data_IF_340894736476
#
_entry.id   IF_340894736476
#
_cell.length_a   1.000
_cell.length_b   1.000
_cell.length_c   1.000
_cell.angle_alpha   90.00
_cell.angle_beta   90.00
_cell.angle_gamma   90.00
#
_symmetry.space_group_name_H-M   'P 1'
#
loop_
_entity.id
_entity.type
_entity.pdbx_description
1 polymer ?
#
# COMPACT_ATOMS: atom_id res chain seq x y z
N UNK A 1 -10.96 2.84 8.77
CA UNK A 1 -9.10 2.70 8.86
C UNK A 1 -9.47 3.93 8.12
N UNK A 2 -9.60 4.39 6.84
CA UNK A 2 -9.21 5.90 5.98
C UNK A 2 -9.09 6.75 6.60
N UNK A 3 -9.56 6.93 8.01
CA UNK A 3 -9.09 8.46 8.90
C UNK A 3 -8.30 7.84 9.63
N UNK A 4 -7.66 6.66 9.87
CA UNK A 4 -6.97 6.55 10.59
C UNK A 4 -5.45 4.84 10.38
N UNK A 5 -4.77 5.65 9.21
CA UNK A 5 -3.59 5.35 8.42
C UNK A 5 -2.48 4.39 9.58
N UNK A 6 -3.00 4.70 10.62
CA UNK A 6 -2.14 3.80 11.60
C UNK A 6 -2.49 2.26 12.31
N UNK A 7 -3.52 2.50 11.42
CA UNK A 7 -4.22 0.93 10.88
C UNK A 7 -3.89 -0.04 10.13
N UNK A 8 -3.76 0.54 9.25
CA UNK A 8 -2.87 -0.06 7.90
C UNK A 8 -1.39 -0.78 8.90
N UNK A 9 -1.59 -2.35 8.42
CA UNK A 9 -0.19 -3.25 8.44
C UNK A 9 0.67 -2.38 7.70
N UNK A 10 1.99 -2.87 8.52
CA UNK A 10 3.21 -2.81 8.29
C UNK A 10 4.17 -4.03 8.07
N UNK A 11 4.01 -5.31 8.10
CA UNK A 11 4.45 -6.27 7.35
C UNK A 11 4.68 -5.91 6.07
N UNK A 12 5.98 -6.13 6.05
CA UNK A 12 6.89 -6.56 4.42
C UNK A 12 7.68 -5.67 4.06
N UNK A 13 7.24 -3.94 5.09
CA UNK A 13 8.12 -3.01 4.95
C UNK A 13 9.63 -3.38 5.25
N UNK A 14 10.25 -2.13 3.82
CA UNK A 14 11.50 -2.72 3.76
C UNK A 14 12.52 -1.67 4.45
N UNK A 15 13.38 -1.52 4.34
CA UNK A 15 13.98 -0.42 4.85
C UNK A 15 13.81 1.26 4.63
N UNK A 16 13.22 1.79 3.43
CA UNK A 16 12.89 2.79 2.91
C UNK A 16 11.25 3.04 3.55
N UNK A 17 11.04 2.42 4.45
CA UNK A 17 9.66 2.72 4.36
C UNK A 17 8.30 2.06 3.36
N UNK A 18 7.54 2.71 3.39
CA UNK A 18 6.28 2.18 2.87
C UNK A 18 6.38 3.76 1.51
N UNK A 19 6.57 3.72 0.22
CA UNK A 19 6.83 4.35 -0.60
C UNK A 19 6.23 5.57 -0.77
N UNK A 20 6.73 6.88 -0.72
CA UNK A 20 5.94 8.41 -0.65
C UNK A 20 5.22 8.41 0.34
N UNK A 21 4.88 7.70 1.62
CA UNK A 21 3.92 7.26 2.94
C UNK A 21 2.72 7.27 1.91
N UNK A 22 2.67 6.64 0.68
CA UNK A 22 0.98 6.67 0.41
C UNK A 22 0.81 5.35 0.52
N UNK A 23 -0.56 4.99 0.76
CA UNK A 23 -1.15 3.80 0.68
C UNK A 23 -2.05 3.98 -0.46
N UNK A 24 -2.48 2.70 -1.39
CA UNK A 24 -3.79 3.09 -2.52
C UNK A 24 -4.96 2.35 -1.69
N UNK A 25 -5.83 3.15 -1.64
CA UNK A 25 -7.32 2.05 -1.48
C UNK A 25 -7.73 1.54 -2.60
N UNK A 26 -8.74 0.10 -2.72
CA UNK A 26 -9.58 -0.08 -3.62
C UNK A 26 -8.45 -0.28 -5.12
N UNK A 27 -7.49 -0.61 -4.91
CA UNK A 27 -6.38 -0.65 -5.95
C UNK A 27 -6.84 -2.05 -7.04
N UNK A 28 -7.71 -1.85 -8.12
CA UNK A 28 -7.89 -2.36 -9.22
C UNK A 28 -6.34 -3.22 -9.88
N UNK A 29 -6.79 -4.72 -10.20
CA UNK A 29 -5.72 -5.34 -10.61
C UNK A 29 -6.20 -6.79 -11.73
N UNK A 30 -5.63 -7.55 -12.71
CA UNK A 30 -5.94 -8.03 -13.79
C UNK A 30 -7.30 -7.23 -14.16
N UNK A 31 -8.56 -8.82 -14.57
CA UNK A 31 -9.65 -8.56 -14.60
C UNK A 31 -10.79 -7.96 -13.87
N UNK A 32 -10.66 -8.81 -12.33
CA UNK A 32 -11.43 -9.20 -11.90
C UNK A 32 -10.78 -8.61 -10.21
N UNK A 33 -9.94 -8.69 -10.19
CA UNK A 33 -9.16 -8.55 -8.40
C UNK A 33 -8.88 -6.56 -8.14
N UNK A 34 -9.17 -6.88 -6.78
CA UNK A 34 -9.55 -5.79 -6.11
C UNK A 34 -8.32 -5.71 -4.49
N UNK A 35 -7.53 -5.30 -3.79
CA UNK A 35 -7.26 -4.87 -2.91
C UNK A 35 -7.82 -4.32 -2.32
N UNK A 36 -8.38 -4.26 -0.63
CA UNK A 36 -8.67 -3.12 -0.07
C UNK A 36 -7.34 -1.96 0.10
N UNK A 37 -6.12 -2.44 -0.09
CA UNK A 37 -4.95 -1.53 0.16
C UNK A 37 -4.17 -2.23 -0.10
N UNK A 38 -3.25 -1.08 -0.69
CA UNK A 38 -2.02 -1.66 -1.43
C UNK A 38 -1.00 -0.56 -1.25
N UNK A 39 0.35 -1.05 -0.91
CA UNK A 39 1.56 -0.17 -1.05
C UNK A 39 2.83 -0.83 -1.78
N UNK A 40 3.14 0.19 -2.00
CA UNK A 40 5.59 -0.25 -2.27
C UNK A 40 5.73 0.04 -1.09
N UNK A 41 7.01 -0.76 -1.30
CA UNK A 41 8.10 0.06 -0.44
C UNK A 41 9.36 -0.73 -0.96
N UNK A 42 10.44 -0.42 -0.81
CA UNK A 42 11.87 -0.39 -1.54
C UNK A 42 13.08 -0.95 -0.48
N UNK A 43 13.90 -1.43 -0.85
CA UNK A 43 15.44 -1.46 -0.26
C UNK A 43 16.43 -0.81 -1.43
N UNK A 44 17.61 -0.87 -1.41
CA UNK A 44 18.55 -0.81 -2.10
C UNK A 44 18.73 -1.50 -3.42
N UNK A 45 17.96 -2.61 -3.41
CA UNK A 45 18.17 -4.10 -3.99
C UNK A 45 17.16 -4.22 -4.79
N UNK A 46 15.83 -4.02 -4.04
CA UNK A 46 14.30 -4.48 -4.55
C UNK A 46 13.13 -3.94 -4.04
N UNK A 47 12.24 -4.26 -4.41
CA UNK A 47 10.88 -3.70 -4.44
C UNK A 47 10.10 -4.41 -3.55
N UNK A 48 9.04 -4.32 -2.74
CA UNK A 48 8.08 -5.59 -2.69
C UNK A 48 6.47 -4.72 -3.03
N UNK A 49 5.94 -4.78 -3.59
CA UNK A 49 4.63 -4.76 -3.79
C UNK A 49 3.32 -5.37 -2.74
N UNK A 50 3.16 -4.84 -1.79
CA UNK A 50 2.33 -5.16 -0.90
C UNK A 50 0.78 -5.02 -1.09
N UNK A 51 -0.19 -6.00 -1.01
CA UNK A 51 -1.85 -6.45 -1.38
C UNK A 51 -2.07 -6.50 -0.03
N UNK A 52 -3.07 -6.11 0.39
CA UNK A 52 -3.97 -6.00 1.91
C UNK A 52 -5.35 -6.76 1.90
N UNK A 53 -5.77 -7.30 2.01
CA UNK A 53 -7.41 -8.04 2.11
C UNK A 53 -7.69 -7.70 3.85
N UNK A 54 -8.68 -7.03 4.11
CA UNK A 54 -8.93 -6.70 5.48
C UNK A 54 -10.56 -7.59 5.47
N UNK A 55 -10.74 -8.48 6.07
CA UNK A 55 -11.77 -9.15 6.22
C UNK A 55 -12.57 -7.92 7.53
N UNK A 56 -14.15 -8.87 7.89
CA UNK A 56 -14.52 -7.91 9.03
C UNK A 56 -14.24 -8.33 10.55
N UNK A 57 -14.49 -7.31 11.60
CA UNK A 57 -13.46 -7.89 12.89
C UNK A 57 -14.47 -9.10 13.44
N UNK A 58 -15.76 -9.22 13.29
CA UNK A 58 -16.36 -10.28 13.36
C UNK A 58 -16.25 -11.92 12.52
N UNK A 59 -15.75 -11.71 11.32
CA UNK A 59 -15.11 -13.08 10.86
C UNK A 59 -14.27 -13.43 11.64
N UNK A 60 -15.08 -15.04 11.55
CA UNK A 60 -14.55 -15.97 12.63
C UNK A 60 -13.24 -16.97 11.38
N UNK A 61 -12.20 -17.22 12.62
CA UNK A 61 -10.88 -18.22 11.87
C UNK A 61 -11.69 -19.56 12.34
N UNK A 62 -12.44 -20.21 12.71
CA UNK A 62 -12.91 -21.38 13.53
C UNK A 62 -14.51 -21.62 13.64
N UNK A 63 -15.06 -22.57 13.47
CA UNK A 63 -16.23 -22.87 13.41
C UNK A 63 -16.41 -22.96 15.38
N UNK A 64 -17.62 -22.62 15.58
CA UNK A 64 -17.64 -22.70 16.98
C UNK A 64 -17.77 -24.00 17.90
N UNK A 65 -17.20 -24.82 19.06
CA UNK A 65 -16.65 -25.75 19.35
C UNK A 65 -16.11 -26.61 19.36
N UNK A 66 -15.49 -26.14 17.71
CA UNK A 66 -14.44 -26.85 16.89
C UNK A 66 -13.21 -26.54 15.93
N UNK A 67 -12.03 -27.21 15.95
CA UNK A 67 -11.02 -26.89 15.13
C UNK A 67 -11.19 -27.24 13.83
N UNK A 68 -12.14 -26.71 13.28
CA UNK A 68 -12.28 -26.85 11.58
C UNK A 68 -12.53 -25.20 11.29
N UNK A 69 -11.62 -25.05 10.07
CA UNK A 69 -11.74 -23.53 9.46
C UNK A 69 -13.14 -23.08 9.26
N UNK A 70 -13.61 -22.05 9.67
CA UNK A 70 -14.35 -21.41 9.37
C UNK A 70 -14.89 -20.61 7.82
N UNK A 71 -16.06 -20.88 7.11
CA UNK A 71 -16.18 -20.37 5.41
C UNK A 71 -15.38 -18.82 5.11
N UNK A 72 -15.81 -17.81 6.55
CA UNK A 72 -15.07 -16.97 6.68
C UNK A 72 -13.81 -16.55 5.71
N UNK A 73 -12.90 -17.30 7.04
CA UNK A 73 -11.13 -17.41 6.82
C UNK A 73 -11.10 -18.29 5.47
N UNK A 74 -11.79 -19.77 5.33
CA UNK A 74 -11.55 -20.52 4.20
C UNK A 74 -11.77 -19.51 2.33
N UNK A 75 -12.37 -18.46 2.81
CA UNK A 75 -12.88 -17.60 1.94
C UNK A 75 -12.30 -16.56 1.20
N UNK A 76 -11.30 -15.73 2.30
CA UNK A 76 -10.66 -14.83 2.21
C UNK A 76 -9.21 -15.26 2.38
N UNK A 77 -8.50 -16.57 2.62
CA UNK A 77 -7.26 -17.43 2.21
C UNK A 77 -7.23 -17.42 0.50
N UNK A 78 -8.88 -17.76 0.75
CA UNK A 78 -8.46 -18.79 -1.19
C UNK A 78 -8.56 -17.24 -2.18
N UNK A 79 -8.79 -16.05 -1.68
CA UNK A 79 -8.95 -14.65 -2.30
C UNK A 79 -7.52 -14.40 -2.14
N UNK A 80 -6.60 -14.74 -1.19
CA UNK A 80 -5.57 -13.71 -1.13
C UNK A 80 -4.54 -14.87 -2.25
N UNK A 81 -4.74 -16.50 -2.25
CA UNK A 81 -3.99 -17.65 -2.86
C UNK A 81 -4.60 -17.29 -4.45
N UNK A 82 -5.50 -16.56 -5.01
CA UNK A 82 -5.79 -16.47 -5.92
C UNK A 82 -5.10 -15.31 -6.99
N UNK A 83 -5.06 -13.92 -6.10
CA UNK A 83 -4.48 -12.87 -6.19
C UNK A 83 -2.14 -13.62 -6.26
N UNK A 84 -2.00 -14.19 -5.37
CA UNK A 84 -0.95 -14.88 -5.45
C UNK A 84 -0.68 -15.75 -7.10
N UNK A 85 -1.61 -17.02 -7.14
CA UNK A 85 -1.28 -17.64 -8.13
C UNK A 85 -1.10 -16.69 -9.68
N UNK A 86 -2.08 -15.66 -9.53
CA UNK A 86 -2.62 -14.83 -10.96
C UNK A 86 -0.39 -14.04 -10.97
N UNK A 87 -0.75 -13.46 -9.91
CA UNK A 87 0.79 -12.48 -9.69
C UNK A 87 2.24 -13.47 -10.05
N UNK A 88 2.13 -14.85 -9.95
CA UNK A 88 2.90 -15.73 -10.36
C UNK A 88 3.37 -16.17 -11.37
N UNK A 89 2.44 -15.83 -13.07
CA UNK A 89 2.52 -15.83 -14.09
C UNK A 89 3.24 -14.30 -14.37
N UNK A 90 4.55 -14.27 -15.15
CA UNK A 90 5.42 -13.73 -15.62
C UNK A 90 4.64 -12.32 -16.21
N UNK A 91 3.65 -12.57 -17.03
CA UNK A 91 3.01 -11.95 -18.02
C UNK A 91 2.39 -10.93 -17.43
N UNK A 92 1.42 -11.54 -16.25
CA UNK A 92 0.40 -10.94 -15.54
C UNK A 92 1.01 -9.98 -14.64
N UNK A 93 2.15 -10.86 -14.14
CA UNK A 93 3.23 -9.53 -13.11
C UNK A 93 3.84 -8.41 -13.87
N UNK A 94 4.37 -8.79 -15.05
CA UNK A 94 4.63 -7.43 -15.81
C UNK A 94 3.72 -6.43 -16.25
N UNK A 95 2.41 -6.90 -16.58
CA UNK A 95 1.48 -6.21 -17.10
C UNK A 95 1.29 -5.28 -15.58
N UNK A 96 0.79 -6.12 -14.29
CA UNK A 96 0.73 -5.14 -13.29
C UNK A 96 1.70 -4.29 -12.82
N UNK A 97 2.91 -4.45 -13.06
CA UNK A 97 4.24 -3.26 -12.95
C UNK A 97 4.17 -2.41 -13.79
N UNK A 98 3.97 -2.77 -15.34
CA UNK A 98 3.76 -1.58 -16.28
C UNK A 98 2.45 -0.96 -15.55
N UNK A 99 1.55 -0.90 -15.33
CA UNK A 99 0.31 -0.30 -14.91
C UNK A 99 0.54 0.40 -13.34
N UNK A 100 1.21 0.23 -13.15
CA UNK A 100 1.97 1.40 -11.41
C UNK A 100 3.24 1.51 -12.24
N UNK A 101 4.22 1.46 -13.19
CA UNK A 101 5.35 2.07 -13.20
C UNK A 101 5.30 3.57 -13.03
N UNK A 102 4.50 4.48 -13.05
CA UNK A 102 4.70 5.98 -13.07
C UNK A 102 4.73 6.25 -11.23
N UNK A 103 4.74 5.49 -10.38
CA UNK A 103 4.31 5.55 -8.89
C UNK A 103 5.64 4.25 -8.36
N UNK A 104 6.41 3.45 -9.66
CA UNK A 104 7.68 3.11 -9.19
C UNK A 104 9.06 3.38 -9.41
N UNK A 105 9.21 4.43 -8.40
CA UNK A 105 10.09 5.62 -9.02
C UNK A 105 11.03 5.77 -7.33
N UNK A 106 12.46 5.62 -7.69
CA UNK A 106 13.16 6.56 -8.38
C UNK A 106 13.74 6.03 -10.08
N UNK A 107 13.62 6.30 -11.60
CA UNK A 107 14.24 5.74 -12.87
C UNK A 107 15.18 4.25 -12.44
N UNK A 108 15.93 5.02 -11.87
CA UNK A 108 17.41 4.12 -11.44
C UNK A 108 16.75 2.77 -10.94
N UNK A 109 15.65 2.91 -10.05
CA UNK A 109 15.55 1.17 -9.21
C UNK A 109 14.25 0.43 -9.95
N UNK A 110 13.49 1.48 -11.34
CA UNK A 110 12.92 0.91 -11.89
C UNK A 110 12.81 -0.39 -12.49
N UNK A 111 14.32 -1.13 -12.54
CA UNK A 111 14.43 -2.21 -12.91
C UNK A 111 14.61 -3.37 -11.82
N UNK A 112 14.86 -2.92 -10.63
CA UNK A 112 14.80 -3.67 -9.74
C UNK A 112 14.05 -4.84 -9.38
N UNK A 113 14.24 -5.98 -9.05
CA UNK A 113 12.99 -7.51 -8.93
C UNK A 113 12.24 -6.40 -7.64
N UNK A 114 10.85 -7.49 -8.04
CA UNK A 114 9.87 -7.01 -7.13
C UNK A 114 9.17 -7.78 -6.69
N UNK A 115 9.10 -8.24 -5.65
CA UNK A 115 8.32 -9.35 -4.49
C UNK A 115 7.00 -9.15 -4.46
N UNK A 116 6.06 -9.56 -4.85
CA UNK A 116 4.77 -9.93 -4.45
C UNK A 116 4.18 -10.20 -2.86
N UNK A 117 3.93 -9.49 -2.36
CA UNK A 117 3.58 -9.65 -0.84
C UNK A 117 2.29 -9.55 -0.35
N UNK A 118 1.78 -10.55 0.57
CA UNK A 118 -0.06 -10.30 0.42
C UNK A 118 -0.06 -10.35 2.73
N UNK A 119 -0.64 -9.45 2.97
CA UNK A 119 -1.50 -9.48 4.09
C UNK A 119 -2.82 -9.55 4.20
N UNK A 120 -3.28 -10.68 4.95
CA UNK A 120 -4.87 -10.76 5.34
C UNK A 120 -4.77 -10.59 6.97
N UNK A 121 -5.90 -9.77 7.10
CA UNK A 121 -6.54 -8.91 8.34
C UNK A 121 -7.67 -10.27 8.18
N UNK A 122 -7.67 -10.62 9.59
CA UNK A 122 -8.97 -11.51 9.36
C UNK A 122 -9.32 -11.97 11.39
N UNK A 123 -10.63 -11.74 11.75
CA UNK A 123 -10.72 -12.15 13.29
C UNK A 123 -10.16 -11.82 13.98
N UNK A 124 -10.12 -12.14 15.72
CA UNK A 124 -9.59 -11.64 16.54
C UNK A 124 -8.68 -12.51 17.01
N UNK A 125 -7.43 -12.07 17.93
CA UNK A 125 -6.91 -13.09 18.46
C UNK A 125 -7.27 -14.30 19.71
N UNK A 126 -8.13 -13.76 20.05
CA UNK A 126 -8.78 -14.54 21.19
C UNK A 126 -9.08 -16.20 20.47
N UNK A 127 -9.51 -16.33 19.10
CA UNK A 127 -9.87 -16.79 18.86
C UNK A 127 -8.42 -18.41 18.38
N UNK A 128 -7.29 -17.81 18.60
CA UNK A 128 -6.13 -18.82 18.36
C UNK A 128 -4.97 -18.43 19.18
N UNK A 129 -4.96 -17.48 20.32
CA UNK A 129 -3.66 -17.19 21.53
C UNK A 129 -3.24 -18.14 22.60
N UNK A 130 -4.77 -19.12 22.91
CA UNK A 130 -4.62 -19.74 23.69
C UNK A 130 -4.63 -21.32 23.12
N UNK A 131 -4.59 -21.29 22.33
CA UNK A 131 -5.07 -22.88 21.32
C UNK A 131 -3.70 -22.83 19.96
N UNK A 132 -2.56 -24.25 20.71
CA UNK A 132 -1.70 -24.23 19.90
C UNK A 132 -2.04 -24.74 18.65
N UNK A 133 -3.00 -25.52 18.36
CA UNK A 133 -2.97 -26.66 17.11
C UNK A 133 -3.97 -25.49 16.41
N UNK A 134 -4.76 -24.41 16.89
CA UNK A 134 -5.37 -23.22 15.96
C UNK A 134 -4.13 -22.19 15.62
N UNK A 135 -3.05 -22.24 16.43
CA UNK A 135 -1.80 -21.27 15.78
C UNK A 135 -1.37 -22.06 14.76
N UNK A 136 -1.16 -23.14 14.97
CA UNK A 136 -0.21 -24.23 13.89
C UNK A 136 -0.97 -24.58 12.98
N UNK A 137 -2.16 -23.90 12.78
CA UNK A 137 -2.96 -24.15 11.33
C UNK A 137 -3.22 -23.01 10.72
N UNK A 138 -3.31 -22.14 11.39
CA UNK A 138 -2.96 -20.64 10.90
C UNK A 138 -1.65 -20.55 10.20
N UNK A 139 -0.73 -20.64 11.00
CA UNK A 139 0.62 -20.51 10.51
C UNK A 139 1.14 -21.59 9.53
N UNK A 140 0.37 -22.53 8.91
CA UNK A 140 0.35 -23.25 7.67
C UNK A 140 0.07 -22.81 6.57
N UNK A 141 -0.93 -21.52 6.67
CA UNK A 141 -1.27 -21.24 5.70
C UNK A 141 -0.38 -19.58 5.41
N UNK A 142 0.26 -19.50 6.29
CA UNK A 142 1.67 -18.24 6.08
C UNK A 142 2.38 -18.93 5.31
N UNK A 143 2.95 -17.88 4.37
CA UNK A 143 4.39 -18.21 4.11
C UNK A 143 5.76 -16.98 3.76
N UNK A 144 6.46 -16.66 3.17
CA UNK A 144 7.64 -15.57 3.06
C UNK A 144 6.73 -14.07 2.47
N UNK A 145 5.80 -15.03 1.97
CA UNK A 145 5.10 -14.06 1.16
C UNK A 145 3.49 -13.72 1.40
N UNK A 146 3.37 -14.52 2.50
CA UNK A 146 1.97 -14.32 3.41
C UNK A 146 1.76 -14.23 4.46
N UNK A 147 1.31 -13.14 5.29
CA UNK A 147 1.31 -12.95 6.10
C UNK A 147 -0.07 -13.00 6.46
N UNK A 148 -0.94 -13.53 7.34
CA UNK A 148 -2.25 -13.83 8.44
C UNK A 148 -1.73 -12.79 9.82
N UNK A 149 -3.01 -11.64 10.07
CA UNK A 149 -2.71 -10.83 11.26
C UNK A 149 -4.25 -10.95 11.85
N UNK A 150 -4.19 -10.69 13.16
CA UNK A 150 -5.35 -10.50 13.72
C UNK A 150 -5.83 -8.75 13.78
N UNK A 151 -6.98 -8.52 14.39
CA UNK A 151 -7.86 -6.89 14.16
C UNK A 151 -6.76 -6.51 15.27
N UNK A 152 -6.51 -7.13 16.28
CA UNK A 152 -5.93 -7.02 17.63
C UNK A 152 -4.66 -6.31 17.53
N UNK A 153 -3.65 -7.03 16.50
CA UNK A 153 -2.55 -6.92 15.97
C UNK A 153 -2.12 -5.80 15.02
N UNK A 154 -3.75 -4.86 14.66
CA UNK A 154 -3.57 -3.86 14.15
C UNK A 154 -3.53 -2.62 15.05
N UNK A 155 -4.12 -2.67 16.20
CA UNK A 155 -4.44 -1.89 17.07
C UNK A 155 -3.08 -1.36 18.05
N UNK A 156 -2.47 -2.84 18.62
CA UNK A 156 -1.44 -2.37 18.70
C UNK A 156 -0.25 -2.06 18.04
N UNK A 157 0.08 -2.43 16.44
CA UNK A 157 1.06 -1.59 15.87
C UNK A 157 0.58 0.17 15.73
N UNK A 158 -0.82 0.92 15.96
CA UNK A 158 -0.85 2.18 15.96
C UNK A 158 0.10 2.91 16.64
N UNK A 159 0.82 2.89 17.68
CA UNK A 159 1.60 3.39 18.42
C UNK A 159 3.19 4.21 17.73
N UNK A 160 3.49 2.69 16.49
CA UNK A 160 4.80 2.60 16.04
C UNK A 160 4.67 2.91 14.53
N UNK A 161 3.42 3.23 13.84
CA UNK A 161 2.80 3.50 12.51
C UNK A 161 2.97 4.96 12.52
N UNK A 162 3.74 5.55 11.69
CA UNK A 162 4.22 6.60 11.14
C UNK A 162 2.47 7.00 10.58
N UNK A 163 2.09 8.31 10.13
CA UNK A 163 1.03 8.23 9.10
C UNK A 163 1.17 8.21 8.10
N UNK A 164 0.39 8.04 6.81
CA UNK A 164 0.24 7.74 5.64
C UNK A 164 -0.93 8.52 5.15
N UNK A 165 -0.57 8.79 3.56
CA UNK A 165 -1.60 9.90 2.78
C UNK A 165 -2.63 8.44 1.98
N UNK A 166 -3.40 8.23 2.16
CA UNK A 166 -4.75 7.59 1.66
C UNK A 166 -4.99 8.57 0.03
N UNK A 167 -4.33 7.19 -1.18
CA UNK A 167 -4.67 7.50 -2.60
C UNK A 167 -5.46 6.51 -3.06
N UNK A 168 -6.46 7.13 -4.14
CA UNK A 168 -6.65 6.61 -5.42
C UNK A 168 -5.98 6.34 -6.39
N UNK A 169 -6.20 5.24 -7.29
CA UNK A 169 -5.64 5.35 -8.83
C UNK A 169 -6.51 5.62 -9.61
N UNK A 170 -7.00 6.45 -10.72
CA UNK A 170 -7.91 6.87 -11.50
C UNK A 170 -7.22 6.72 -12.87
N UNK A 171 -7.55 5.58 -13.52
CA UNK A 171 -6.63 5.42 -14.72
C UNK A 171 -4.91 5.95 -14.63
N UNK A 172 -4.49 7.27 -15.38
CA UNK A 172 -3.43 7.52 -15.07
C UNK A 172 -3.09 9.00 -13.95
N UNK A 173 -4.35 9.15 -13.04
CA UNK A 173 -4.16 9.90 -12.42
C UNK A 173 -4.13 9.39 -10.72
N UNK A 174 -3.76 9.82 -9.77
CA UNK A 174 -3.38 9.77 -8.30
C UNK A 174 -4.12 10.49 -7.56
N UNK A 175 -5.52 10.26 -7.17
CA UNK A 175 -5.78 11.16 -6.14
C UNK A 175 -5.70 10.41 -5.06
N UNK A 176 -4.39 11.87 -4.19
CA UNK A 176 -4.20 11.95 -2.73
C UNK A 176 -5.21 12.56 -2.12
N UNK A 177 -5.34 11.85 -1.21
CA UNK A 177 -6.23 12.59 0.00
C UNK A 177 -5.61 12.95 1.37
N UNK A 178 -6.28 14.46 1.77
CA UNK A 178 -5.69 14.86 2.88
C UNK A 178 -5.81 16.32 2.73
N UNK A 179 -5.47 17.25 3.59
CA UNK A 179 -4.91 18.72 3.87
C UNK A 179 -3.30 18.88 4.03
N UNK A 180 -2.46 17.37 3.75
CA UNK A 180 -1.03 17.92 3.70
C UNK A 180 -0.70 16.42 3.35
N UNK A 181 0.16 16.64 2.34
CA UNK A 181 1.22 15.45 1.67
C UNK A 181 2.58 14.76 2.60
N UNK A 182 2.67 13.32 3.51
CA UNK A 182 3.56 13.58 4.59
C UNK A 182 4.89 13.25 3.63
N UNK A 183 5.24 12.82 2.41
CA UNK A 183 6.34 13.03 1.89
C UNK A 183 6.29 13.71 0.67
N UNK A 184 7.18 15.00 0.69
CA UNK A 184 7.16 15.66 -0.88
C UNK A 184 7.76 15.23 -1.75
N UNK A 185 8.85 14.25 -2.05
CA UNK A 185 9.34 13.86 -2.60
C UNK A 185 8.53 13.12 -3.84
N UNK A 186 7.34 12.68 -3.73
CA UNK A 186 6.26 12.51 -4.98
C UNK A 186 6.53 13.74 -6.05
N UNK A 187 6.25 14.90 -5.48
CA UNK A 187 6.34 16.10 -6.17
C UNK A 187 7.30 16.08 -7.33
N UNK A 188 8.64 15.94 -6.74
CA UNK A 188 9.70 16.09 -7.52
C UNK A 188 10.06 14.72 -8.24
N UNK A 189 8.85 13.55 -8.18
CA UNK A 189 9.60 12.00 -8.75
C UNK A 189 8.68 11.70 -9.17
N UNK A 190 7.29 11.78 -9.68
CA UNK A 190 6.16 11.43 -9.98
C UNK A 190 5.70 12.61 -11.36
N UNK A 191 5.47 13.04 -12.31
CA UNK A 191 5.00 14.04 -13.19
C UNK A 191 3.81 14.46 -12.67
N UNK A 192 3.69 15.80 -11.97
CA UNK A 192 3.06 16.45 -11.39
C UNK A 192 1.71 16.50 -11.77
N UNK A 193 1.08 16.83 -13.02
CA UNK A 193 0.18 16.38 -13.74
C UNK A 193 -1.10 15.15 -13.73
N UNK A 194 0.26 14.39 -13.20
CA UNK A 194 -0.64 12.79 -13.11
C UNK A 194 -1.70 12.74 -11.45
N UNK A 195 -0.78 14.10 -10.66
CA UNK A 195 -0.96 13.94 -9.27
C UNK A 195 -2.34 15.00 -8.98
N UNK A 196 -3.75 14.55 -8.75
CA UNK A 196 -4.76 15.07 -7.79
C UNK A 196 -4.52 15.12 -6.15
N UNK A 197 -5.00 16.69 -5.96
CA UNK A 197 -4.68 16.82 -4.53
C UNK A 197 -5.51 17.75 -4.22
N UNK A 198 -5.82 18.09 -2.61
CA UNK A 198 -6.61 18.88 -2.34
C UNK A 198 -6.32 20.63 -2.54
N UNK A 199 -7.14 21.54 -2.54
CA UNK A 199 -6.84 22.93 -1.91
C UNK A 199 -5.75 23.26 -1.15
N UNK A 200 -6.22 23.07 -0.02
CA UNK A 200 -5.06 22.80 0.99
C UNK A 200 -3.33 22.57 0.58
N UNK A 201 -3.77 21.16 0.18
CA UNK A 201 -2.30 20.55 -0.18
C UNK A 201 -2.00 21.63 -1.93
N UNK A 202 -2.44 22.08 -2.74
CA UNK A 202 -2.16 22.79 -3.45
C UNK A 202 -1.44 24.11 -2.93
N UNK A 203 -2.41 25.39 -2.06
CA UNK A 203 -1.47 26.06 -1.48
C UNK A 203 -0.38 25.85 -0.64
N UNK A 204 -0.23 24.71 0.11
CA UNK A 204 0.94 24.48 0.59
C UNK A 204 2.16 24.41 -0.44
N UNK A 205 1.82 23.74 -1.50
CA UNK A 205 2.84 23.50 -2.74
C UNK A 205 3.35 25.34 -3.31
N UNK A 206 2.33 26.39 -3.18
CA UNK A 206 2.97 27.28 -3.49
C UNK A 206 3.58 27.90 -2.81
N UNK A 207 3.81 27.62 -1.60
CA UNK A 207 4.70 28.22 -0.55
C UNK A 207 5.95 27.79 -0.75
N UNK A 208 6.07 26.78 -1.63
CA UNK A 208 7.27 26.11 -1.79
C UNK A 208 8.34 25.32 -0.59
N UNK A 209 9.16 23.79 -0.95
CA UNK A 209 9.83 22.92 -0.42
C UNK A 209 10.54 23.73 0.80
N UNK A 210 10.95 24.86 0.20
CA UNK A 210 12.34 25.45 1.52
C UNK A 210 13.35 24.45 1.49
N UNK A 211 13.80 23.35 0.54
CA UNK A 211 14.54 22.37 0.62
C UNK A 211 15.39 21.70 -0.55
N UNK A 212 16.95 21.91 -0.50
CA UNK A 212 17.67 21.33 -1.68
C UNK A 212 16.88 20.38 -2.26
N UNK A 213 16.89 19.35 -1.47
CA UNK A 213 16.55 17.96 -2.20
C UNK A 213 14.97 18.00 -2.85
N UNK A 214 14.26 19.03 -2.84
CA UNK A 214 13.43 18.97 -3.88
C UNK A 214 13.62 20.22 -4.95
N UNK A 215 14.73 20.17 -5.25
CA UNK A 215 15.30 20.91 -6.73
C UNK A 215 14.65 19.86 -7.94
N UNK A 216 14.23 20.30 -8.72
CA UNK A 216 14.35 19.47 -10.34
C UNK A 216 14.78 20.40 -11.20
N UNK A 217 15.40 19.59 -12.42
CA UNK A 217 15.67 20.35 -13.44
C UNK A 217 14.57 20.65 -14.72
N UNK A 218 14.56 21.89 -14.66
CA UNK A 218 13.55 22.75 -16.04
C UNK A 218 14.03 23.36 -16.79
N UNK A 219 14.27 22.71 -18.14
CA UNK A 219 15.10 24.00 -19.16
C UNK A 219 16.38 24.02 -18.62
N UNK A 220 17.16 23.46 -18.08
CA UNK A 220 18.64 23.57 -17.94
C UNK A 220 18.77 24.37 -16.66
N UNK A 221 17.80 24.75 -15.26
CA UNK A 221 17.60 25.96 -14.71
C UNK A 221 16.98 24.26 -13.19
N UNK A 222 17.79 25.00 -11.98
CA UNK A 222 16.85 24.23 -10.96
C UNK A 222 15.90 25.29 -10.30
N UNK A 223 14.49 24.48 -10.09
CA UNK A 223 13.48 24.83 -9.75
C UNK A 223 12.76 24.31 -8.89
N UNK A 224 12.67 24.56 -7.42
CA UNK A 224 11.82 24.24 -6.57
C UNK A 224 10.61 22.68 -7.11
N UNK A 225 10.21 21.71 -7.12
CA UNK A 225 9.24 21.03 -7.06
C UNK A 225 8.08 21.27 -6.85
N UNK A 226 7.83 21.63 -5.52
CA UNK A 226 6.49 22.07 -4.75
C UNK A 226 5.99 23.40 -5.83
N UNK A 227 6.70 24.30 -5.89
CA UNK A 227 6.75 25.21 -6.72
C UNK A 227 5.74 24.82 -8.00
N UNK A 228 6.83 24.35 -9.01
CA UNK A 228 6.68 23.26 -10.30
C UNK A 228 5.30 22.50 -10.00
N UNK A 229 5.10 21.73 -9.28
CA UNK A 229 3.72 20.53 -8.87
C UNK A 229 2.14 21.89 -8.73
N UNK A 230 2.53 22.71 -7.82
CA UNK A 230 1.02 23.87 -7.64
C UNK A 230 0.86 24.10 -8.61
N UNK A 231 1.48 24.39 -10.30
CA UNK A 231 1.00 24.87 -11.16
C UNK A 231 0.71 23.59 -12.21
N UNK A 232 0.62 22.56 -11.63
CA UNK A 232 0.30 21.39 -12.77
C UNK A 232 -0.49 19.96 -11.99
N UNK A 233 -0.18 20.11 -11.08
CA UNK A 233 -1.56 19.13 -10.25
C UNK A 233 -2.62 19.71 -10.13
N UNK A 234 -3.79 18.25 -10.16
CA UNK A 234 -5.34 19.10 -10.64
C UNK A 234 -5.58 18.87 -9.06
N UNK A 235 -6.94 20.00 -8.95
CA UNK A 235 -7.67 19.78 -7.59
C UNK A 235 -9.16 18.50 -8.07
N UNK A 236 -9.10 17.54 -6.43
CA UNK A 236 -10.44 16.52 -7.06
C UNK A 236 -11.28 17.40 -6.32
N UNK A 237 -12.37 16.85 -6.36
CA UNK A 237 -14.04 17.41 -5.66
C UNK A 237 -13.76 16.66 -4.61
#
# INVERSE_FOLDING_TARGET
MERHTGLIPRNFVLNHGVHFRIVLRKLSFGSDYKSDFFFLTKSSIDWSAVFIEIEKPQSKFFRDKSNELHSDFQKAIHQIKTWQSWLSDSGNAAGFLSSISDIRVPRQMANHPTDFKFILVHGRRSEIENNDQRKQLIKSYQSENIKIISFDSLIEGIPLNYPLNIAVRKNEFLDIFGDTVHDGSIFSAIDPSKLRVSSAVQKRLEEGSKSPQHLVECNGEYVDAWILAAQKVRIHN
#
